data_IF_958497431324
#
_entry.id   IF_958497431324
#
_cell.length_a   1.000
_cell.length_b   1.000
_cell.length_c   1.000
_cell.angle_alpha   90.00
_cell.angle_beta   90.00
_cell.angle_gamma   90.00
#
_symmetry.space_group_name_H-M   'P 1'
#
loop_
_entity.id
_entity.type
_entity.pdbx_description
1 polymer ?
#
# COMPACT_ATOMS: atom_id res chain seq x y z
N UNK A 1 -29.32 -10.87 -20.41
CA UNK A 1 -28.28 -9.97 -20.22
C UNK A 1 -28.48 -8.27 -19.78
N UNK A 2 -28.83 -9.59 -18.11
CA UNK A 2 -29.70 -8.12 -17.20
C UNK A 2 -28.41 -8.79 -15.80
N UNK A 3 -27.44 -9.24 -15.52
CA UNK A 3 -27.09 -9.66 -14.28
C UNK A 3 -25.52 -8.64 -13.99
N UNK A 4 -25.16 -8.03 -15.17
CA UNK A 4 -23.76 -7.17 -15.14
C UNK A 4 -24.10 -6.14 -13.93
N UNK A 5 -25.62 -5.25 -13.79
CA UNK A 5 -25.52 -4.15 -13.40
C UNK A 5 -25.81 -4.12 -11.73
N UNK A 6 -25.82 -5.72 -10.96
CA UNK A 6 -26.19 -5.68 -9.43
C UNK A 6 -25.16 -5.74 -8.39
N UNK A 7 -23.64 -6.25 -8.91
CA UNK A 7 -22.63 -6.03 -8.43
C UNK A 7 -21.89 -4.81 -7.97
N UNK A 8 -21.81 -4.01 -9.12
CA UNK A 8 -21.66 -2.51 -8.63
C UNK A 8 -21.80 -1.79 -7.59
N UNK A 9 -22.82 -1.75 -6.68
CA UNK A 9 -23.90 -1.36 -6.08
C UNK A 9 -23.67 -1.79 -4.60
N UNK A 10 -22.94 -2.65 -4.48
CA UNK A 10 -22.66 -3.66 -3.38
C UNK A 10 -20.96 -3.33 -2.75
N UNK A 11 -20.14 -3.05 -3.91
CA UNK A 11 -18.87 -2.79 -3.95
C UNK A 11 -18.78 -1.03 -3.50
N UNK A 12 -19.97 -0.07 -3.85
CA UNK A 12 -19.41 1.29 -4.22
C UNK A 12 -19.95 2.15 -2.27
N UNK A 13 -20.26 1.21 -1.60
CA UNK A 13 -20.61 2.13 0.00
C UNK A 13 -19.62 2.69 0.48
N UNK A 14 -18.03 2.65 -0.14
CA UNK A 14 -16.60 4.10 0.46
C UNK A 14 -16.11 4.12 -0.41
N UNK A 15 -16.71 5.07 -1.45
CA UNK A 15 -16.08 6.20 -2.50
C UNK A 15 -16.05 7.26 -1.53
N UNK A 16 -14.74 7.61 -0.28
CA UNK A 16 -14.95 8.67 0.23
C UNK A 16 -14.86 9.54 -0.83
N UNK A 17 -16.15 11.02 -1.04
CA UNK A 17 -16.03 12.05 -1.87
C UNK A 17 -14.71 12.55 -2.01
N UNK A 18 -14.24 12.70 -3.29
CA UNK A 18 -13.37 13.70 -4.19
C UNK A 18 -13.82 15.02 -3.47
N UNK A 19 -13.01 16.39 -2.41
CA UNK A 19 -13.46 17.54 -2.53
C UNK A 19 -12.86 17.64 -3.73
N UNK A 20 -13.93 18.33 -5.31
CA UNK A 20 -13.12 19.16 -5.85
C UNK A 20 -12.37 20.69 -5.21
N UNK A 21 -10.80 20.70 -5.02
CA UNK A 21 -10.56 22.02 -4.74
C UNK A 21 -10.52 22.65 -6.31
N UNK A 22 -10.72 23.92 -6.77
CA UNK A 22 -10.12 24.73 -7.91
C UNK A 22 -9.25 25.45 -7.22
N UNK A 23 -8.12 25.27 -8.70
CA UNK A 23 -7.28 26.64 -8.82
C UNK A 23 -6.18 26.78 -7.58
N UNK A 24 -5.26 25.67 -7.87
CA UNK A 24 -3.81 26.42 -6.85
C UNK A 24 -2.58 26.38 -8.09
N UNK A 25 -2.09 27.87 -7.59
CA UNK A 25 -1.16 28.29 -8.72
C UNK A 25 0.15 27.24 -7.92
N UNK A 26 0.56 26.94 -8.76
CA UNK A 26 2.09 26.43 -8.97
C UNK A 26 2.80 26.69 -7.89
N UNK A 27 3.27 27.16 -6.43
CA UNK A 27 3.87 27.18 -5.90
C UNK A 27 5.24 25.87 -5.42
N UNK A 28 6.71 26.52 -6.11
CA UNK A 28 7.68 26.24 -6.26
C UNK A 28 7.27 25.17 -4.49
N UNK A 29 7.07 23.90 -4.41
CA UNK A 29 7.31 23.10 -3.45
C UNK A 29 8.30 23.52 -2.63
N UNK A 30 8.75 23.80 -1.44
CA UNK A 30 10.45 23.88 -0.57
C UNK A 30 10.58 22.33 -0.58
N UNK A 31 11.18 21.71 -1.29
CA UNK A 31 11.87 20.44 -0.74
C UNK A 31 11.81 20.17 0.82
N UNK A 32 10.81 19.08 1.29
CA UNK A 32 10.83 19.01 2.33
C UNK A 32 11.72 17.71 2.74
N UNK A 33 12.67 18.13 3.64
CA UNK A 33 13.35 16.79 4.38
C UNK A 33 12.93 16.16 5.63
N UNK A 34 12.86 14.99 5.32
CA UNK A 34 12.24 14.53 6.81
C UNK A 34 13.93 13.25 6.88
N UNK A 35 13.80 13.60 8.30
CA UNK A 35 14.50 12.60 9.01
C UNK A 35 14.11 11.80 9.71
N UNK A 36 14.35 10.45 9.61
CA UNK A 36 13.84 9.24 10.62
C UNK A 36 15.24 8.76 11.10
N UNK A 37 14.77 8.75 12.66
CA UNK A 37 15.52 7.85 13.74
C UNK A 37 13.94 6.98 14.68
N UNK A 38 14.15 5.75 14.40
CA UNK A 38 13.35 4.63 14.76
C UNK A 38 14.64 3.73 15.49
N UNK A 39 13.92 2.33 15.48
CA UNK A 39 14.71 1.08 16.04
C UNK A 39 15.34 0.59 14.59
N UNK A 40 14.53 0.79 13.63
CA UNK A 40 15.16 -0.23 12.46
C UNK A 40 16.17 0.76 11.88
N UNK A 41 16.12 2.35 12.02
CA UNK A 41 16.91 2.96 10.86
C UNK A 41 17.13 4.50 12.04
N UNK A 42 18.13 4.50 11.80
CA UNK A 42 19.18 5.62 13.10
C UNK A 42 19.75 6.63 11.86
N UNK A 43 19.76 8.10 11.61
CA UNK A 43 20.27 9.11 11.05
C UNK A 43 19.53 9.19 9.54
N UNK A 44 18.71 8.19 9.45
CA UNK A 44 18.23 8.35 7.40
C UNK A 44 17.40 9.34 7.53
N UNK A 45 18.04 10.51 6.43
CA UNK A 45 17.42 11.71 5.97
C UNK A 45 17.12 11.42 4.04
N UNK A 46 15.27 11.85 4.23
CA UNK A 46 15.44 12.08 2.50
C UNK A 46 14.24 13.24 2.37
N UNK A 47 14.71 13.47 0.56
CA UNK A 47 13.64 14.93 0.29
C UNK A 47 12.47 14.19 -0.47
N UNK A 48 11.00 15.06 0.06
CA UNK A 48 10.25 15.30 -0.77
C UNK A 48 10.10 15.80 -1.68
N UNK A 49 10.20 15.31 -3.16
CA UNK A 49 10.13 16.08 -4.21
C UNK A 49 8.97 16.55 -4.89
N UNK A 50 8.04 15.90 -4.67
CA UNK A 50 6.89 15.56 -5.66
C UNK A 50 5.34 15.84 -4.89
N UNK A 51 4.43 16.18 -5.00
CA UNK A 51 2.96 16.40 -4.09
C UNK A 51 3.25 15.12 -3.71
N UNK A 52 2.60 14.85 -2.79
CA UNK A 52 1.47 13.99 -1.96
C UNK A 52 0.66 13.06 -3.02
N UNK A 53 0.73 11.62 -2.96
CA UNK A 53 0.28 11.08 -4.28
C UNK A 53 -0.10 11.19 -5.57
N UNK A 54 1.10 12.31 -6.36
CA UNK A 54 1.39 12.26 -7.34
C UNK A 54 2.73 12.27 -8.57
N UNK A 55 2.98 12.59 -9.51
CA UNK A 55 3.88 12.39 -10.38
C UNK A 55 4.42 10.60 -10.14
N UNK A 56 3.69 9.87 -10.15
CA UNK A 56 4.10 8.82 -10.26
C UNK A 56 4.49 8.45 -11.55
N UNK A 57 5.65 7.11 -11.32
CA UNK A 57 5.81 6.61 -12.72
C UNK A 57 4.55 6.08 -13.99
N UNK A 58 4.89 6.49 -15.34
CA UNK A 58 3.74 5.89 -15.79
C UNK A 58 3.09 4.54 -16.11
N UNK A 59 4.10 3.93 -15.51
CA UNK A 59 3.74 2.56 -15.33
C UNK A 59 3.30 1.85 -13.72
N UNK A 60 3.44 2.56 -13.27
CA UNK A 60 3.19 2.48 -11.56
C UNK A 60 1.33 2.71 -11.33
N UNK A 61 1.00 2.09 -11.07
CA UNK A 61 -0.73 2.51 -11.28
C UNK A 61 -1.56 1.99 -10.48
N UNK A 62 -0.90 2.02 -8.67
CA UNK A 62 -1.37 1.01 -7.63
C UNK A 62 -2.76 2.04 -6.99
N UNK A 63 -3.78 0.61 -6.94
CA UNK A 63 -5.84 0.50 -7.07
C UNK A 63 -5.66 1.56 -5.24
N UNK A 64 -4.88 1.57 -4.26
CA UNK A 64 -4.99 1.77 -2.97
C UNK A 64 -4.26 2.40 -2.98
N UNK A 65 -4.68 3.77 -2.14
CA UNK A 65 -3.24 4.74 -0.95
C UNK A 65 -2.83 4.02 0.11
N UNK A 66 -1.50 4.34 0.69
CA UNK A 66 -0.98 3.75 1.79
C UNK A 66 -2.23 3.53 2.93
N UNK A 67 -3.23 4.89 2.99
CA UNK A 67 -3.78 5.09 4.06
C UNK A 67 -5.32 3.91 4.02
N UNK A 68 -5.76 3.63 2.71
CA UNK A 68 -7.16 2.84 2.18
C UNK A 68 -5.86 1.25 2.99
N UNK A 69 -4.82 0.90 2.62
CA UNK A 69 -4.24 -0.34 3.03
C UNK A 69 -4.23 -0.49 4.21
N UNK A 70 -3.49 0.37 5.26
CA UNK A 70 -4.12 0.43 6.64
C UNK A 70 -5.63 0.07 7.05
N UNK A 71 -6.11 0.86 6.72
CA UNK A 71 -7.78 0.94 6.85
C UNK A 71 -8.33 -0.59 6.60
N UNK A 72 -8.04 -1.59 5.50
CA UNK A 72 -8.46 -2.50 5.17
C UNK A 72 -7.60 -3.46 5.99
N UNK A 73 -6.62 -3.21 6.50
CA UNK A 73 -5.96 -4.16 7.29
C UNK A 73 -5.32 -5.30 6.45
N UNK A 74 -3.87 -4.75 6.58
CA UNK A 74 -2.55 -5.33 5.52
C UNK A 74 -1.56 -5.94 7.08
N UNK A 75 -1.21 -7.38 6.48
CA UNK A 75 0.50 -7.52 7.30
C UNK A 75 -0.35 -7.70 8.69
N UNK A 76 -1.60 -8.06 8.80
CA UNK A 76 -2.12 -8.62 10.54
C UNK A 76 -1.96 -7.00 11.37
N UNK A 77 -2.10 -5.75 10.99
CA UNK A 77 -2.10 -4.63 11.86
C UNK A 77 -0.46 -4.53 12.48
N UNK A 78 0.86 -5.10 12.07
CA UNK A 78 1.98 -5.17 12.80
C UNK A 78 2.51 -4.10 11.96
N UNK A 79 2.46 -3.31 10.94
CA UNK A 79 3.01 -2.75 9.81
C UNK A 79 3.20 -1.16 10.39
N UNK A 80 4.56 -0.68 10.26
CA UNK A 80 5.21 0.77 10.36
C UNK A 80 4.18 1.31 12.25
N UNK A 81 3.69 0.68 13.13
CA UNK A 81 3.64 0.57 14.63
C UNK A 81 4.57 1.59 14.93
N UNK A 82 5.97 0.95 14.20
CA UNK A 82 6.72 1.70 15.41
C UNK A 82 7.59 2.82 15.05
N UNK A 83 7.01 3.10 13.97
CA UNK A 83 7.80 4.39 12.89
C UNK A 83 6.28 5.19 12.24
N UNK A 84 5.35 5.30 13.30
CA UNK A 84 3.97 6.02 12.48
C UNK A 84 4.29 7.57 12.46
N UNK A 85 5.39 8.04 13.72
CA UNK A 85 5.54 9.38 13.42
C UNK A 85 6.12 10.17 12.05
N UNK A 86 6.79 9.18 10.92
CA UNK A 86 7.16 9.71 9.64
C UNK A 86 6.03 9.94 8.70
N UNK A 87 4.76 9.14 9.48
CA UNK A 87 4.31 9.35 8.15
C UNK A 87 2.69 10.33 9.01
N UNK A 88 1.51 10.97 7.54
CA UNK A 88 1.02 11.32 8.24
C UNK A 88 -0.23 10.95 9.32
N UNK A 89 -0.48 11.76 10.55
CA UNK A 89 -1.71 11.10 11.34
C UNK A 89 -2.52 10.67 11.02
N UNK A 90 -3.41 11.29 10.19
CA UNK A 90 -4.43 10.63 9.65
C UNK A 90 -4.37 9.19 8.75
N UNK A 91 -3.49 8.42 8.69
CA UNK A 91 -3.53 7.43 8.09
C UNK A 91 -3.71 6.36 9.16
N UNK A 92 -3.20 6.56 10.74
CA UNK A 92 -3.95 5.41 11.47
C UNK A 92 -5.03 5.55 12.41
N UNK A 93 -5.53 7.07 11.85
CA UNK A 93 -7.15 7.19 12.94
C UNK A 93 -7.95 5.94 12.60
N UNK A 94 -8.07 5.31 11.73
CA UNK A 94 -9.01 4.02 11.39
C UNK A 94 -8.18 2.88 11.02
N UNK A 95 -7.32 2.93 11.21
CA UNK A 95 -5.83 2.04 10.72
C UNK A 95 -6.53 0.68 11.68
N UNK A 96 -6.49 -0.77 11.07
CA UNK A 96 -6.48 -2.27 11.73
C UNK A 96 -5.31 -2.34 12.26
N UNK A 97 -4.68 -1.69 13.64
CA UNK A 97 -3.53 -1.91 14.20
C UNK A 97 -3.08 -2.99 15.07
N UNK A 98 -2.21 -3.56 15.28
CA UNK A 98 -1.87 -4.52 16.37
C UNK A 98 -0.56 -3.86 17.17
N UNK A 99 -0.95 -3.35 18.20
CA UNK A 99 0.56 -2.85 19.17
C UNK A 99 1.47 -3.59 19.32
N UNK A 100 0.94 -5.03 19.61
CA UNK A 100 2.02 -6.10 20.38
C UNK A 100 2.80 -7.33 19.59
N UNK A 101 1.77 -7.94 19.03
CA UNK A 101 2.05 -9.18 18.11
C UNK A 101 0.73 -9.17 16.42
N UNK A 102 1.71 -9.54 15.58
CA UNK A 102 0.95 -9.76 14.39
C UNK A 102 -0.87 -10.35 14.84
N UNK A 103 -2.06 -9.98 14.06
CA UNK A 103 -3.17 -10.65 14.52
C UNK A 103 -3.62 -10.81 12.79
N UNK A 104 -3.78 -11.79 12.29
CA UNK A 104 -4.15 -12.15 10.95
C UNK A 104 -6.05 -12.16 10.82
N UNK A 105 -6.73 -11.96 12.11
CA UNK A 105 -8.52 -11.47 12.03
C UNK A 105 -8.17 -10.10 11.53
N UNK A 106 -7.21 -9.34 11.67
CA UNK A 106 -6.97 -7.86 11.41
C UNK A 106 -6.56 -7.74 9.77
N UNK A 107 -6.15 -8.82 9.33
CA UNK A 107 -6.47 -8.96 7.47
C UNK A 107 -7.44 -8.55 6.97
N UNK A 108 -8.39 -8.00 6.02
CA UNK A 108 -9.59 -7.43 5.65
C UNK A 108 -9.76 -9.36 4.86
N UNK A 109 -9.27 -10.26 4.54
CA UNK A 109 -9.38 -11.41 4.40
C UNK A 109 -10.02 -12.28 5.45
N UNK A 110 -9.33 -12.05 6.89
CA UNK A 110 -8.39 -12.88 7.57
C UNK A 110 -7.54 -14.04 8.00
N UNK A 111 -6.95 -14.12 6.33
CA UNK A 111 -6.00 -15.19 6.27
C UNK A 111 -4.81 -14.26 6.18
N UNK A 112 -3.85 -15.19 6.32
CA UNK A 112 -2.24 -14.69 6.23
C UNK A 112 -1.55 -14.97 4.67
N UNK A 113 -1.33 -14.25 4.23
CA UNK A 113 -0.86 -13.86 3.06
C UNK A 113 0.63 -13.18 2.79
N UNK A 114 1.60 -12.88 3.69
CA UNK A 114 2.75 -12.69 3.89
C UNK A 114 3.34 -13.43 4.35
N UNK A 115 4.74 -13.52 3.94
CA UNK A 115 6.38 -14.04 4.84
C UNK A 115 6.82 -13.60 5.60
N UNK A 116 7.11 -13.76 6.92
CA UNK A 116 7.96 -12.84 7.84
C UNK A 116 9.26 -11.75 7.29
N UNK A 117 9.54 -10.83 7.76
CA UNK A 117 10.51 -9.71 7.19
C UNK A 117 11.75 -10.85 7.75
N UNK A 118 12.02 -11.54 8.02
CA UNK A 118 13.46 -12.40 8.32
C UNK A 118 13.65 -13.16 7.29
N UNK A 119 12.93 -13.84 6.84
CA UNK A 119 12.65 -14.33 5.06
C UNK A 119 12.72 -13.37 3.91
N UNK A 120 12.33 -12.21 3.76
CA UNK A 120 12.37 -11.20 2.47
C UNK A 120 14.17 -11.08 3.01
N UNK A 121 14.57 -10.63 4.25
CA UNK A 121 15.97 -10.16 4.25
C UNK A 121 16.97 -11.43 4.19
N UNK A 122 16.73 -12.21 4.16
CA UNK A 122 17.45 -13.65 3.24
C UNK A 122 17.40 -13.75 1.95
N UNK A 123 16.52 -13.89 1.41
CA UNK A 123 16.04 -13.36 -0.08
C UNK A 123 16.53 -12.22 -0.84
N UNK A 124 17.34 -11.30 0.37
CA UNK A 124 17.79 -9.97 -0.24
C UNK A 124 16.93 -9.25 -0.19
N UNK A 125 15.29 -9.33 -0.49
CA UNK A 125 14.64 -8.02 -1.02
C UNK A 125 13.78 -6.76 -0.32
N UNK A 126 14.96 -6.77 0.89
CA UNK A 126 14.81 -6.02 1.64
C UNK A 126 15.86 -4.59 1.27
N UNK A 127 15.70 -3.68 1.08
CA UNK A 127 16.66 -2.31 0.54
C UNK A 127 17.19 -1.86 2.32
N UNK A 128 18.44 -1.27 2.40
CA UNK A 128 18.27 -0.50 3.60
C UNK A 128 18.16 0.64 3.71
N UNK A 129 17.62 1.51 2.51
CA UNK A 129 16.83 2.39 2.77
C UNK A 129 15.17 2.07 3.15
N UNK A 130 14.70 0.87 2.92
CA UNK A 130 13.23 1.17 3.34
C UNK A 130 13.46 -0.93 4.07
N UNK A 131 13.98 -0.69 5.56
CA UNK A 131 14.28 -1.72 6.38
C UNK A 131 13.14 -2.56 6.42
N UNK A 132 11.54 -2.23 6.35
CA UNK A 132 10.37 -2.96 6.51
C UNK A 132 10.00 -3.28 5.12
N UNK A 133 10.33 -3.30 4.02
CA UNK A 133 10.20 -3.68 2.71
C UNK A 133 9.03 -2.80 1.84
N UNK A 134 8.77 -3.01 0.74
CA UNK A 134 7.71 -3.25 -0.07
C UNK A 134 6.73 -1.43 0.13
N UNK A 135 6.01 -2.38 0.97
CA UNK A 135 5.38 -0.84 1.87
C UNK A 135 5.45 0.40 2.69
N UNK A 136 6.77 -0.11 3.20
CA UNK A 136 7.59 1.37 3.60
C UNK A 136 7.78 2.09 2.61
N UNK A 137 8.44 1.82 1.91
CA UNK A 137 9.14 2.03 -0.06
C UNK A 137 7.44 2.94 -0.53
N UNK A 138 6.45 2.01 -0.59
CA UNK A 138 5.65 2.61 -1.29
C UNK A 138 5.05 3.79 -0.46
N UNK A 139 4.75 3.91 0.94
CA UNK A 139 4.36 4.95 1.94
C UNK A 139 5.42 6.07 1.51
N UNK A 140 6.77 6.15 1.58
CA UNK A 140 7.93 7.23 1.40
C UNK A 140 7.73 7.71 0.04
N UNK A 141 6.99 7.09 -1.33
CA UNK A 141 7.34 7.15 -2.52
C UNK A 141 5.87 8.04 -3.05
N UNK A 142 4.69 7.30 -2.13
CA UNK A 142 3.38 8.41 -1.93
C UNK A 142 3.36 9.55 -1.46
N UNK A 143 4.37 9.43 -0.43
CA UNK A 143 4.23 10.75 0.20
C UNK A 143 5.43 11.70 -0.39
N UNK A 144 6.33 11.50 -1.14
CA UNK A 144 6.61 12.49 -2.81
C UNK A 144 8.35 12.10 -2.97
N UNK A 145 8.73 10.77 -2.22
CA UNK A 145 10.57 10.49 -1.56
C UNK A 145 10.46 9.96 -3.53
N UNK A 146 11.68 10.43 -4.11
CA UNK A 146 11.95 9.73 -5.30
C UNK A 146 13.76 9.12 -4.82
N UNK A 147 13.80 7.92 -5.74
CA UNK A 147 15.10 7.39 -5.92
C UNK A 147 15.28 5.95 -7.37
N UNK A 148 15.67 6.66 -8.09
CA UNK A 148 15.76 6.44 -9.75
C UNK A 148 15.44 4.68 -9.74
N UNK A 149 17.29 4.14 -8.78
CA UNK A 149 17.20 2.88 -9.62
C UNK A 149 16.26 2.00 -7.74
N UNK A 150 16.24 2.57 -6.96
CA UNK A 150 15.19 1.95 -5.73
C UNK A 150 13.79 1.58 -6.11
N UNK A 151 13.22 2.97 -6.50
CA UNK A 151 11.78 2.99 -7.18
C UNK A 151 11.61 1.95 -8.71
N UNK A 152 12.61 1.74 -9.65
CA UNK A 152 12.74 0.85 -10.41
C UNK A 152 12.47 -0.46 -10.72
N UNK A 153 13.14 -1.05 -8.80
CA UNK A 153 13.20 -2.10 -8.42
C UNK A 153 11.96 -2.52 -8.18
N UNK A 154 11.89 -1.21 -6.81
CA UNK A 154 10.10 -1.87 -6.47
C UNK A 154 9.01 -1.50 -7.37
N UNK A 155 8.78 -1.00 -8.45
CA UNK A 155 7.56 -0.85 -9.10
C UNK A 155 8.12 -1.95 -10.34
N UNK A 156 9.14 -3.04 -10.60
CA UNK A 156 9.29 -3.99 -11.32
C UNK A 156 8.40 -5.22 -10.57
N UNK A 157 8.53 -5.21 -9.41
CA UNK A 157 8.35 -6.11 -8.74
C UNK A 157 6.81 -6.38 -8.14
N UNK A 158 6.12 -4.58 -7.55
CA UNK A 158 5.02 -4.56 -8.09
C UNK A 158 4.46 -5.03 -9.35
N UNK A 159 4.87 -4.72 -10.81
CA UNK A 159 4.40 -5.27 -11.71
C UNK A 159 3.85 -6.94 -11.62
N UNK A 160 5.14 -7.47 -11.08
CA UNK A 160 5.23 -9.10 -11.91
C UNK A 160 4.05 -9.26 -10.70
N UNK A 161 3.84 -8.69 -9.51
CA UNK A 161 1.95 -9.24 -8.61
C UNK A 161 1.25 -9.20 -9.25
N UNK A 162 0.99 -8.40 -10.53
CA UNK A 162 -0.22 -8.58 -11.92
C UNK A 162 -0.55 -9.40 -11.86
N UNK A 163 -0.14 -11.25 -12.06
CA UNK A 163 0.21 -12.23 -12.79
C UNK A 163 -0.98 -12.63 -11.50
N UNK A 164 -1.32 -12.39 -10.15
CA UNK A 164 -2.25 -13.00 -9.24
C UNK A 164 -3.43 -12.41 -8.89
N UNK A 165 -3.37 -10.84 -9.88
CA UNK A 165 -4.48 -10.37 -10.21
C UNK A 165 -5.53 -11.25 -11.53
N UNK A 166 -4.40 -10.87 -12.13
CA UNK A 166 -5.22 -12.47 -13.71
C UNK A 166 -5.56 -13.45 -12.83
N UNK A 167 -5.09 -14.27 -11.94
CA UNK A 167 -5.31 -15.65 -11.77
C UNK A 167 -6.52 -15.35 -10.80
N UNK A 168 -6.77 -14.41 -10.13
CA UNK A 168 -8.00 -14.38 -9.49
C UNK A 168 -8.89 -14.33 -10.61
N UNK A 169 -9.15 -13.33 -11.52
CA UNK A 169 -10.12 -12.83 -12.54
C UNK A 169 -10.57 -14.19 -12.93
N UNK A 170 -9.10 -14.97 -13.63
CA UNK A 170 -9.48 -16.29 -14.58
C UNK A 170 -10.14 -17.15 -13.39
N UNK A 171 -10.35 -17.13 -12.71
CA UNK A 171 -10.36 -18.69 -11.88
C UNK A 171 -11.57 -18.07 -10.73
N UNK A 172 -12.12 -17.01 -9.87
CA UNK A 172 -13.26 -16.63 -9.45
C UNK A 172 -14.63 -16.38 -10.05
N UNK A 173 -15.30 -16.57 -9.72
CA UNK A 173 -16.71 -16.02 -10.28
C UNK A 173 -16.17 -14.30 -9.69
N UNK A 174 -16.75 -13.19 -10.53
CA UNK A 174 -16.81 -12.09 -10.33
C UNK A 174 -17.38 -11.57 -8.89
N UNK A 175 -17.30 -10.96 -8.07
CA UNK A 175 -17.59 -10.70 -6.64
C UNK A 175 -17.41 -11.72 -5.97
N UNK A 176 -17.32 -12.75 -5.86
CA UNK A 176 -16.91 -13.81 -5.05
C UNK A 176 -15.47 -13.59 -4.35
N UNK A 177 -15.85 -13.16 -3.25
CA UNK A 177 -14.50 -12.14 -2.26
C UNK A 177 -14.14 -13.74 -1.28
N UNK A 178 -14.87 -14.75 -1.06
CA UNK A 178 -14.38 -16.59 -0.81
C UNK A 178 -13.34 -17.03 -1.19
N UNK A 179 -13.58 -16.83 -2.76
CA UNK A 179 -12.16 -17.52 -3.51
C UNK A 179 -11.15 -17.14 -3.48
N UNK A 180 -9.79 -17.71 -3.30
CA UNK A 180 -8.56 -16.84 -3.58
C UNK A 180 -8.40 -16.10 -2.30
N UNK A 181 -8.98 -16.18 -1.46
CA UNK A 181 -8.35 -15.26 0.39
C UNK A 181 -7.18 -15.22 0.11
N UNK A 182 -6.50 -15.68 0.11
CA UNK A 182 -4.87 -15.49 0.34
C UNK A 182 -4.17 -14.68 -0.76
N UNK A 183 -4.65 -14.99 -1.85
CA UNK A 183 -3.86 -14.15 -3.21
C UNK A 183 -5.05 -13.61 -3.04
N UNK A 184 -6.05 -13.02 -2.64
CA UNK A 184 -6.37 -11.70 -2.58
C UNK A 184 -5.72 -10.37 -1.22
N UNK A 185 -5.39 -11.25 -0.29
CA UNK A 185 -5.11 -10.30 0.73
C UNK A 185 -3.72 -10.25 0.01
N UNK A 186 -2.89 -11.04 -0.19
CA UNK A 186 -1.42 -10.73 -1.16
C UNK A 186 -1.75 -9.33 -2.00
N UNK A 187 -2.67 -9.46 -2.64
CA UNK A 187 -2.85 -8.51 -3.60
C UNK A 187 -3.02 -7.01 -2.90
N UNK A 188 -3.89 -6.67 -2.00
CA UNK A 188 -3.84 -6.10 -1.51
C UNK A 188 -2.58 -5.28 -0.53
N UNK A 189 -1.58 -6.44 0.15
CA UNK A 189 -0.64 -6.14 0.80
C UNK A 189 0.45 -5.26 -0.68
N UNK A 190 -0.04 -5.25 -1.79
CA UNK A 190 0.47 -4.90 -2.77
C UNK A 190 -0.02 -3.64 -3.80
N UNK A 191 -0.88 -2.82 -3.08
CA UNK A 191 -1.81 -2.18 -3.49
C UNK A 191 -2.87 -2.47 -4.56
N UNK A 192 -2.59 -3.78 -4.96
CA UNK A 192 -4.33 -3.88 -5.66
C UNK A 192 -5.62 -4.21 -5.09
N UNK A 193 -6.65 -3.40 -5.82
CA UNK A 193 -8.02 -3.81 -4.83
C UNK A 193 -8.52 -5.28 -5.24
N UNK A 194 -8.11 -5.90 -4.53
CA UNK A 194 -8.60 -7.28 -4.97
C UNK A 194 -10.12 -7.26 -4.78
N UNK A 195 -10.75 -6.53 -3.92
CA UNK A 195 -12.35 -6.39 -3.73
C UNK A 195 -12.91 -6.38 -4.87
N UNK A 196 -12.52 -5.74 -6.07
CA UNK A 196 -13.51 -5.47 -6.70
C UNK A 196 -12.64 -6.23 -8.20
N UNK A 197 -12.45 -7.58 -8.01
CA UNK A 197 -11.76 -8.65 -8.98
C UNK A 197 -12.64 -10.04 -9.32
#
# INVERSE_FOLDING_TARGET
MLHRASCYKACNIYKLGRAEEQGHLVTWLAMKKISVNDKMQSGYTYNLISPIGENFSTIFKPELTPKEMLFLGVFGGKYLNDCKSEFPEDWFLDAKLSPSKKNIKLNYFSVEASQPLSDWKKKGWISPQDPRGWFQWYCRYYLGRRIENEDFKQIKRWRAFSRHAGAVKKNCEPCDLSCRKKQRQALLHWAYDSRNM
#
